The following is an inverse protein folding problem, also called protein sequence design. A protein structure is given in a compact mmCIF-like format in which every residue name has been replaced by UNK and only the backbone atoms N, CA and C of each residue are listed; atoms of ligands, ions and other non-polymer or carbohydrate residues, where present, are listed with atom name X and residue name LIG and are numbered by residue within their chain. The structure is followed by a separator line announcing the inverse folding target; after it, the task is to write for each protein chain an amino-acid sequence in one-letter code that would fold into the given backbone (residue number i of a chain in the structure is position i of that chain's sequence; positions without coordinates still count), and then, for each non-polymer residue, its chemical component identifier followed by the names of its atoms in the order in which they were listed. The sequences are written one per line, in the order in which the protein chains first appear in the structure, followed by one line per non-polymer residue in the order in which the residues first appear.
data_IF_585346843435
#
_entry.id   IF_585346843435
#
_cell.length_a   1.000
_cell.length_b   1.000
_cell.length_c   1.000
_cell.angle_alpha   90.00
_cell.angle_beta   90.00
_cell.angle_gamma   90.00
#
_symmetry.space_group_name_H-M   'P 1'
#
loop_
_entity.id
_entity.type
_entity.pdbx_description
1 polymer ?
#
# COMPACT_ATOMS: atom_id res chain seq x y z
N UNK A 1 -21.21 -13.61 15.68
CA UNK A 1 -19.86 -13.49 15.29
C UNK A 1 -20.06 -12.05 15.65
N UNK A 2 -19.39 -11.14 16.55
CA UNK A 2 -18.96 -10.14 16.78
C UNK A 2 -18.21 -9.33 15.78
N UNK A 3 -18.64 -7.97 14.75
CA UNK A 3 -18.24 -7.51 13.57
C UNK A 3 -17.36 -6.43 14.33
N UNK A 4 -16.05 -6.58 13.76
CA UNK A 4 -15.30 -5.66 14.08
C UNK A 4 -15.29 -4.38 13.01
N UNK A 5 -14.76 -3.20 13.64
CA UNK A 5 -14.85 -2.04 12.82
C UNK A 5 -13.29 -1.75 12.30
N UNK A 6 -13.29 -1.98 10.83
CA UNK A 6 -12.36 -1.29 10.24
C UNK A 6 -12.27 0.49 9.89
N UNK A 7 -11.31 0.96 10.52
CA UNK A 7 -10.86 2.46 10.43
C UNK A 7 -9.83 2.88 9.79
N UNK A 8 -9.70 4.22 9.21
CA UNK A 8 -8.37 4.43 8.71
C UNK A 8 -7.56 5.42 9.88
N UNK A 9 -6.73 5.05 10.56
CA UNK A 9 -5.90 5.11 11.61
C UNK A 9 -4.61 6.67 10.40
N UNK A 10 -4.08 6.11 9.61
CA UNK A 10 -3.08 6.99 9.09
C UNK A 10 -3.23 7.16 7.76
N UNK A 11 -2.94 8.30 6.77
CA UNK A 11 -2.67 8.26 5.10
C UNK A 11 -1.88 9.28 4.94
N UNK A 12 -2.11 9.47 3.47
CA UNK A 12 -0.89 10.52 3.08
C UNK A 12 -0.54 9.72 1.25
N UNK A 13 0.00 10.65 0.57
CA UNK A 13 0.17 10.53 -0.73
C UNK A 13 1.66 11.34 -1.23
N UNK A 14 1.70 11.00 -2.36
CA UNK A 14 3.05 11.68 -3.11
C UNK A 14 2.52 12.57 -3.89
N UNK A 15 3.40 13.49 -3.87
CA UNK A 15 3.10 14.79 -5.12
C UNK A 15 2.75 13.74 -6.93
N UNK A 16 1.93 14.11 -7.59
CA UNK A 16 1.42 13.93 -8.76
C UNK A 16 2.01 14.33 -9.81
N UNK A 17 2.84 13.94 -10.87
CA UNK A 17 3.43 14.47 -11.82
C UNK A 17 2.54 14.36 -13.29
N UNK A 18 2.80 14.98 -14.04
CA UNK A 18 2.39 14.68 -15.62
C UNK A 18 3.26 13.68 -16.13
N UNK A 19 2.68 12.28 -16.61
CA UNK A 19 3.12 11.13 -17.29
C UNK A 19 4.39 11.58 -18.19
N UNK A 20 5.74 10.97 -18.77
CA UNK A 20 6.48 11.34 -19.66
C UNK A 20 7.25 12.64 -19.46
N UNK A 21 6.93 13.94 -19.22
CA UNK A 21 7.31 15.38 -18.88
C UNK A 21 7.58 15.71 -17.39
N UNK A 22 6.38 14.84 -16.82
CA UNK A 22 6.92 15.40 -15.21
C UNK A 22 7.74 15.06 -14.57
N UNK A 23 7.99 15.55 -13.33
CA UNK A 23 9.37 15.59 -12.23
C UNK A 23 9.17 14.06 -11.72
N UNK A 24 8.45 13.38 -11.99
CA UNK A 24 8.57 12.02 -11.62
C UNK A 24 8.55 10.78 -13.07
N UNK A 25 9.09 11.30 -14.03
CA UNK A 25 9.00 10.54 -14.88
C UNK A 25 10.52 9.16 -14.74
N UNK A 26 11.64 9.80 -14.11
CA UNK A 26 12.29 8.85 -13.71
C UNK A 26 12.61 7.98 -12.33
N UNK A 27 11.55 8.27 -11.74
CA UNK A 27 11.10 7.93 -10.21
C UNK A 27 10.53 6.38 -10.46
N UNK A 28 11.60 5.21 -9.92
CA UNK A 28 10.68 4.06 -9.91
C UNK A 28 9.63 4.09 -9.04
N UNK A 29 8.44 3.18 -9.74
CA UNK A 29 7.04 3.17 -8.51
C UNK A 29 7.36 2.48 -7.36
N UNK A 30 8.25 1.75 -6.95
CA UNK A 30 9.18 0.95 -5.63
C UNK A 30 9.71 2.37 -5.00
N UNK A 31 10.41 3.28 -5.37
CA UNK A 31 11.07 4.40 -4.54
C UNK A 31 9.88 5.01 -4.11
N UNK A 32 9.42 6.04 -5.16
CA UNK A 32 8.36 6.65 -4.66
C UNK A 32 7.48 6.77 -3.20
N UNK A 33 6.24 5.32 -4.00
CA UNK A 33 5.84 3.99 -2.89
C UNK A 33 6.19 4.07 -1.48
N UNK A 34 7.57 3.26 -1.35
CA UNK A 34 8.21 3.27 -0.36
C UNK A 34 8.47 4.75 -0.04
N UNK A 35 8.66 5.40 -0.06
CA UNK A 35 8.82 6.87 0.44
C UNK A 35 7.65 7.14 1.11
N UNK A 36 6.89 7.36 0.26
CA UNK A 36 5.34 7.23 0.71
C UNK A 36 5.21 6.88 2.01
N UNK A 37 5.22 5.32 1.99
CA UNK A 37 4.96 4.65 3.32
C UNK A 37 5.69 5.22 4.25
N UNK A 38 6.77 5.12 3.97
CA UNK A 38 8.02 5.61 5.35
C UNK A 38 7.41 6.91 6.22
N UNK A 39 7.17 7.93 5.11
CA UNK A 39 6.50 9.15 5.69
C UNK A 39 5.57 8.85 6.41
N UNK A 40 4.78 8.34 5.60
CA UNK A 40 3.54 8.32 6.85
C UNK A 40 3.87 7.19 7.74
N UNK A 41 4.63 6.18 8.47
CA UNK A 41 5.23 6.02 9.31
C UNK A 41 5.98 6.79 10.06
N UNK A 42 6.65 7.52 9.96
CA UNK A 42 7.40 8.60 10.25
C UNK A 42 6.28 9.59 11.10
N UNK A 43 5.18 10.03 10.41
CA UNK A 43 4.30 10.98 10.90
C UNK A 43 3.52 10.54 11.52
N UNK A 44 3.33 9.06 12.17
CA UNK A 44 2.15 8.66 12.73
C UNK A 44 2.72 7.33 13.58
N UNK A 45 3.67 8.14 14.55
CA UNK A 45 4.97 6.95 15.47
C UNK A 45 4.39 6.34 16.34
N UNK A 46 2.60 6.46 16.83
CA UNK A 46 2.23 6.07 17.53
C UNK A 46 1.43 4.16 16.79
N UNK A 47 1.74 3.97 15.27
CA UNK A 47 1.53 2.98 14.56
C UNK A 47 2.91 2.11 14.76
N UNK A 48 2.58 0.97 15.56
CA UNK A 48 3.50 -0.30 14.85
C UNK A 48 3.60 -0.96 13.75
N UNK A 49 4.78 -0.41 12.98
CA UNK A 49 4.92 -1.44 11.91
C UNK A 49 4.44 -2.86 11.60
N UNK A 50 4.82 -3.55 12.67
CA UNK A 50 5.00 -4.69 13.50
C UNK A 50 4.31 -5.63 13.18
N UNK A 51 3.17 -4.88 13.57
CA UNK A 51 1.53 -5.38 13.72
C UNK A 51 0.73 -5.37 12.01
N UNK A 52 1.56 -4.88 11.19
CA UNK A 52 1.02 -4.91 9.87
C UNK A 52 1.30 -6.38 9.02
N UNK A 53 -0.27 -6.76 9.33
CA UNK A 53 -0.52 -8.43 8.51
C UNK A 53 -0.77 -8.37 7.08
N UNK A 54 -0.60 -7.32 6.40
CA UNK A 54 -0.71 -7.43 4.72
C UNK A 54 -0.63 -5.76 4.51
N UNK A 55 -0.26 -5.49 3.65
CA UNK A 55 0.19 -4.62 2.67
C UNK A 55 -0.37 -4.67 0.78
N UNK A 56 -1.32 -4.20 0.74
CA UNK A 56 -2.58 -4.72 -0.12
C UNK A 56 -2.19 -2.84 -1.15
N UNK A 57 -1.44 -3.84 -2.28
CA UNK A 57 -0.90 -2.43 -3.77
C UNK A 57 -2.51 -2.46 -4.77
N UNK A 58 -3.26 -1.38 -4.74
CA UNK A 58 -4.02 -1.27 -6.22
C UNK A 58 -3.04 -0.82 -7.49
N UNK A 59 -2.87 -1.64 -8.23
CA UNK A 59 -2.10 -1.28 -9.38
C UNK A 59 -2.98 -1.79 -10.51
N UNK A 60 -3.15 -0.72 -11.53
CA UNK A 60 -3.84 -0.69 -12.39
C UNK A 60 -3.37 -1.26 -13.96
N UNK A 61 -1.68 -1.15 -13.85
CA UNK A 61 -1.01 -1.63 -14.87
C UNK A 61 0.40 -2.02 -14.48
N UNK A 62 -0.09 -3.68 -13.82
CA UNK A 62 0.90 -4.31 -12.98
C UNK A 62 2.09 -4.73 -14.32
N UNK A 63 2.93 -4.15 -14.61
CA UNK A 63 4.01 -4.76 -15.72
C UNK A 63 5.52 -3.74 -15.74
N UNK A 64 6.21 -4.26 -16.42
CA UNK A 64 7.88 -3.26 -16.23
C UNK A 64 8.43 -3.55 -14.61
N UNK A 65 8.69 -2.35 -14.47
CA UNK A 65 9.14 -1.74 -12.88
C UNK A 65 8.25 -1.87 -11.90
N UNK A 66 6.93 -2.05 -12.21
CA UNK A 66 5.60 -2.44 -11.26
C UNK A 66 5.10 -3.72 -11.51
N UNK A 67 5.60 -4.36 -12.25
CA UNK A 67 5.36 -6.50 -12.70
C UNK A 67 5.50 -6.71 -11.55
N UNK A 68 4.84 -8.01 -11.49
CA UNK A 68 4.67 -9.29 -10.92
C UNK A 68 3.69 -8.51 -9.11
N UNK A 69 4.14 -8.77 -8.30
CA UNK A 69 3.58 -8.35 -6.50
C UNK A 69 4.49 -6.91 -6.44
N UNK A 70 4.20 -5.85 -6.69
CA UNK A 70 4.68 -4.59 -5.91
C UNK A 70 4.09 -4.28 -4.68
N UNK A 71 2.85 -5.04 -4.44
CA UNK A 71 2.35 -4.96 -2.91
C UNK A 71 3.92 -5.85 -2.15
N UNK A 72 4.02 -6.71 -2.28
CA UNK A 72 5.32 -7.21 -1.54
C UNK A 72 6.23 -6.44 -2.15
N UNK A 73 6.92 -6.19 -2.85
CA UNK A 73 7.98 -5.21 -2.95
C UNK A 73 7.89 -3.90 -2.50
N UNK A 74 6.92 -3.26 -2.24
CA UNK A 74 6.31 -2.24 -0.95
C UNK A 74 6.44 -2.45 0.36
N UNK A 75 6.39 -3.61 0.64
CA UNK A 75 6.43 -3.75 2.20
C UNK A 75 8.03 -4.09 2.33
N UNK A 76 8.80 -4.79 1.88
CA UNK A 76 10.09 -5.06 2.02
C UNK A 76 10.90 -3.72 2.00
N UNK A 77 10.52 -3.16 0.85
CA UNK A 77 11.03 -1.61 0.78
C UNK A 77 10.52 -0.30 1.87
N UNK A 78 9.58 -0.71 2.54
CA UNK A 78 9.07 0.30 3.16
C UNK A 78 9.47 0.22 4.99
N UNK A 79 10.15 -0.90 5.10
CA UNK A 79 10.47 -1.31 6.45
C UNK A 79 9.37 -1.79 7.41
N UNK A 80 8.59 -2.64 6.38
CA UNK A 80 7.79 -3.45 7.33
C UNK A 80 8.46 -4.37 7.44
N UNK A 81 8.00 -5.51 8.70
CA UNK A 81 8.75 -6.81 8.61
C UNK A 81 8.75 -8.11 7.82
N UNK A 82 9.55 -9.24 7.31
CA UNK A 82 9.21 -9.66 6.85
C UNK A 82 8.12 -10.61 6.77
N UNK A 83 7.46 -10.80 7.64
CA UNK A 83 6.30 -11.37 8.30
C UNK A 83 4.55 -10.59 7.85
N UNK A 84 4.86 -9.49 7.19
CA UNK A 84 4.04 -8.98 6.73
C UNK A 84 4.11 -9.33 4.90
N UNK A 85 2.18 -9.65 4.70
CA UNK A 85 2.58 -10.70 3.81
C UNK A 85 1.89 -8.82 2.63
N UNK A 86 2.36 -9.02 1.19
CA UNK A 86 2.09 -8.49 0.36
C UNK A 86 1.08 -8.94 -0.76
N UNK A 87 0.64 -7.95 -1.48
CA UNK A 87 -0.89 -8.37 -2.27
C UNK A 87 -1.16 -7.63 -3.67
N UNK A 88 -0.99 -7.38 -4.97
CA UNK A 88 -1.29 -6.70 -5.37
C UNK A 88 -3.05 -6.82 -6.10
N UNK A 89 -3.70 -5.89 -6.61
CA UNK A 89 -4.89 -5.90 -6.40
C UNK A 89 -4.99 -5.10 -8.23
N UNK A 90 -5.82 -5.82 -8.87
CA UNK A 90 -6.10 -4.80 -10.19
C UNK A 90 -7.63 -4.80 -10.58
N UNK A 91 -8.34 -3.59 -10.38
CA UNK A 91 -9.46 -3.11 -11.05
C UNK A 91 -9.48 -2.22 -11.71
N UNK A 92 -7.95 -1.82 -12.89
CA UNK A 92 -7.62 -0.77 -13.70
C UNK A 92 -8.10 0.78 -12.46
N UNK A 93 -8.76 1.27 -12.91
CA UNK A 93 -8.35 3.24 -12.23
C UNK A 93 -9.86 3.13 -10.63
N UNK A 94 -9.57 2.04 -10.39
CA UNK A 94 -10.61 1.76 -9.20
C UNK A 94 -9.54 0.90 -8.08
N UNK A 95 -8.28 0.46 -8.37
CA UNK A 95 -7.85 -0.30 -7.72
C UNK A 95 -7.17 -0.14 -6.53
N UNK A 96 -7.01 1.12 -6.01
CA UNK A 96 -7.01 1.39 -4.96
C UNK A 96 -8.00 1.82 -4.12
N UNK A 97 -8.92 2.34 -4.72
CA UNK A 97 -10.06 2.00 -3.67
C UNK A 97 -10.45 0.57 -3.60
N UNK A 98 -10.01 -0.23 -4.35
CA UNK A 98 -10.17 -1.85 -4.07
C UNK A 98 -9.71 -2.33 -2.96
N UNK A 99 -8.79 -1.36 -3.02
CA UNK A 99 -7.09 -1.93 -2.18
C UNK A 99 -8.18 -2.31 -0.55
N UNK A 100 -8.43 -0.75 -0.60
CA UNK A 100 -8.67 -0.35 0.72
C UNK A 100 -10.29 -1.05 1.48
N UNK A 101 -10.83 -1.33 0.30
CA UNK A 101 -12.00 -2.25 0.67
C UNK A 101 -11.71 -3.78 0.74
N UNK A 102 -10.49 -3.99 0.43
CA UNK A 102 -10.58 -5.61 1.03
C UNK A 102 -9.74 -5.80 1.88
N UNK A 103 -8.82 -4.42 2.29
CA UNK A 103 -8.11 -4.25 3.71
C UNK A 103 -9.06 -4.49 4.90
N UNK A 104 -10.29 -3.71 4.88
CA UNK A 104 -11.24 -3.38 5.42
C UNK A 104 -12.57 -4.57 5.41
N UNK A 105 -12.26 -5.26 4.79
CA UNK A 105 -13.48 -6.84 4.73
C UNK A 105 -12.47 -7.46 5.52
N UNK A 106 -11.24 -7.32 5.04
CA UNK A 106 -10.29 -8.57 6.23
C UNK A 106 -10.16 -8.46 7.80
N UNK A 107 -10.41 -6.93 7.99
CA UNK A 107 -10.20 -6.30 9.38
C UNK A 107 -11.75 -7.18 9.96
N UNK A 108 -13.38 -6.57 9.18
CA UNK A 108 -14.63 -6.97 9.96
C UNK A 108 -14.56 -8.48 9.60
N UNK A 109 -13.87 -9.34 9.20
CA UNK A 109 -14.25 -10.82 8.79
C UNK A 109 -13.30 -11.19 9.82
N UNK A 110 -12.77 -10.69 9.99
CA UNK A 110 -11.77 -11.50 11.73
C UNK A 110 -10.13 -11.75 10.92
N UNK A 111 -9.68 -11.70 9.31
CA UNK A 111 -8.69 -12.23 8.77
C UNK A 111 -7.22 -11.19 9.13
N UNK A 112 -7.72 -10.37 9.68
CA UNK A 112 -6.41 -9.33 9.94
C UNK A 112 -6.75 -8.28 10.92
N UNK A 113 -6.27 -7.69 11.64
CA UNK A 113 -6.22 -7.07 13.04
C UNK A 113 -5.90 -5.20 12.41
#
# INVERSE_FOLDING_TARGET
MERKNAVVVAFGRSAIAKAIKGSLRYTGCVDYGSQVLKGILAKYPGFDPTLAEDLICGCAIPEAEQGLNIGRLLADSSGFPLTTAGQTVNRFCSSGLQSIASAANAIMAGQAQ
#
